data_IF_583621902807
#
_entry.id   IF_583621902807
#
_cell.length_a   1.000
_cell.length_b   1.000
_cell.length_c   1.000
_cell.angle_alpha   90.00
_cell.angle_beta   90.00
_cell.angle_gamma   90.00
#
_symmetry.space_group_name_H-M   'P 1'
#
loop_
_entity.id
_entity.type
_entity.pdbx_description
1 polymer ?
#
# COMPACT_ATOMS: atom_id res chain seq x y z
N UNK A 1 -13.02 -5.71 7.60
CA UNK A 1 -12.88 -7.08 7.26
C UNK A 1 -14.02 -6.70 5.93
N UNK A 2 -13.88 -7.37 4.93
CA UNK A 2 -15.14 -7.78 4.31
C UNK A 2 -16.18 -8.90 4.92
N UNK A 3 -16.66 -8.78 6.14
CA UNK A 3 -17.38 -9.49 6.74
C UNK A 3 -18.44 -9.43 5.80
N UNK A 4 -18.82 -10.12 5.12
CA UNK A 4 -19.99 -11.32 4.79
C UNK A 4 -20.30 -11.91 6.05
N UNK A 5 -20.91 -11.31 6.46
CA UNK A 5 -21.58 -11.85 7.92
C UNK A 5 -21.96 -13.23 7.31
N UNK A 6 -21.25 -14.10 8.12
CA UNK A 6 -21.38 -15.73 7.63
C UNK A 6 -22.52 -16.35 8.29
N UNK A 7 -23.34 -15.70 9.06
CA UNK A 7 -24.60 -16.12 9.15
C UNK A 7 -25.59 -14.88 9.50
N UNK A 8 -25.83 -13.65 8.40
CA UNK A 8 -27.21 -12.94 8.44
C UNK A 8 -28.43 -13.72 8.32
N UNK A 9 -28.74 -14.29 9.68
CA UNK A 9 -30.23 -14.45 10.04
C UNK A 9 -30.92 -13.12 10.20
N UNK A 10 -32.35 -13.90 9.39
CA UNK A 10 -33.52 -13.25 9.40
C UNK A 10 -34.77 -14.04 8.61
N UNK A 11 -35.86 -14.81 10.24
CA UNK A 11 -36.92 -15.51 10.06
C UNK A 11 -36.99 -16.55 9.05
N UNK A 12 -37.20 -17.71 9.20
CA UNK A 12 -38.09 -18.76 9.18
C UNK A 12 -38.39 -19.17 7.77
N UNK A 13 -38.59 -20.47 7.48
CA UNK A 13 -38.99 -21.64 6.49
C UNK A 13 -39.63 -22.81 7.62
N UNK A 14 -41.10 -23.20 7.07
CA UNK A 14 -41.23 -24.34 8.10
C UNK A 14 -40.95 -25.73 7.53
N UNK A 15 -39.61 -25.86 6.73
CA UNK A 15 -39.40 -27.26 6.56
C UNK A 15 -38.10 -28.01 6.99
N UNK A 16 -37.09 -27.04 7.57
CA UNK A 16 -35.87 -27.42 8.52
C UNK A 16 -36.09 -26.38 9.70
N UNK A 17 -36.47 -27.13 10.76
CA UNK A 17 -36.43 -26.05 12.22
C UNK A 17 -35.04 -25.57 13.07
N UNK A 18 -33.94 -26.50 12.37
CA UNK A 18 -32.22 -26.21 12.71
C UNK A 18 -31.85 -25.29 11.69
N UNK A 19 -32.03 -25.28 10.47
CA UNK A 19 -30.96 -24.01 9.63
C UNK A 19 -31.97 -23.12 8.85
N UNK A 20 -31.47 -22.59 7.95
CA UNK A 20 -31.42 -20.89 7.58
C UNK A 20 -31.54 -21.23 5.61
N UNK A 21 -31.64 -22.94 5.66
CA UNK A 21 -31.03 -23.30 4.02
C UNK A 21 -32.24 -24.02 2.99
N UNK A 22 -32.72 -23.64 2.33
CA UNK A 22 -33.68 -24.59 1.74
C UNK A 22 -33.36 -24.81 0.69
N UNK A 23 -34.11 -26.44 0.40
CA UNK A 23 -33.46 -27.65 -0.66
C UNK A 23 -33.40 -26.16 -2.09
N UNK A 24 -33.62 -25.05 -2.10
CA UNK A 24 -34.23 -23.92 -3.39
C UNK A 24 -33.54 -23.24 -3.65
N UNK A 25 -32.81 -22.89 -4.87
CA UNK A 25 -32.14 -21.68 -5.71
C UNK A 25 -32.59 -20.78 -5.43
N UNK A 26 -31.68 -20.10 -4.46
CA UNK A 26 -31.41 -18.71 -3.17
C UNK A 26 -31.06 -17.94 -3.90
N UNK A 27 -31.67 -16.50 -4.08
CA UNK A 27 -30.56 -14.84 -4.70
C UNK A 27 -30.92 -14.40 -3.08
N UNK A 28 -29.78 -13.91 -3.34
CA UNK A 28 -29.90 -12.65 -1.60
C UNK A 28 -28.59 -11.86 -2.82
N UNK A 29 -28.99 -10.87 -2.25
CA UNK A 29 -28.56 -8.75 -2.86
C UNK A 29 -28.87 -8.26 -1.64
N UNK A 30 -27.21 -7.54 -1.32
CA UNK A 30 -26.91 -6.45 -0.05
C UNK A 30 -26.45 -5.12 -0.54
N UNK A 31 -26.41 -4.47 0.41
CA UNK A 31 -24.86 -3.23 -0.09
C UNK A 31 -24.40 -3.41 1.49
N UNK A 32 -22.96 -3.51 1.61
CA UNK A 32 -22.40 -2.93 2.87
C UNK A 32 -21.42 -2.53 2.57
N UNK A 33 -20.77 -1.79 3.44
CA UNK A 33 -19.57 -0.55 3.83
C UNK A 33 -18.68 -0.70 4.99
N UNK A 34 -17.37 -1.26 4.56
CA UNK A 34 -16.41 -1.67 5.18
C UNK A 34 -15.28 -0.45 5.50
N UNK A 35 -14.83 -0.41 6.93
CA UNK A 35 -14.05 0.41 7.25
C UNK A 35 -12.80 -0.45 7.64
N UNK A 36 -11.47 -0.47 7.50
CA UNK A 36 -10.48 -1.47 8.50
C UNK A 36 -9.32 -0.08 9.01
N UNK A 37 -9.28 -0.11 9.82
CA UNK A 37 -8.27 0.87 10.56
C UNK A 37 -6.83 -0.32 11.40
N UNK A 38 -5.98 0.94 11.52
CA UNK A 38 -5.15 0.13 11.89
C UNK A 38 -4.37 -0.82 11.67
N UNK A 39 -4.20 -1.34 10.35
CA UNK A 39 -3.57 -2.20 9.82
C UNK A 39 -1.74 -1.82 9.83
N UNK A 40 -1.22 -2.85 10.61
CA UNK A 40 0.54 -2.86 10.72
C UNK A 40 0.64 -3.72 9.82
N UNK A 41 1.20 -3.17 8.08
CA UNK A 41 1.97 -3.75 7.15
C UNK A 41 2.99 -4.26 7.04
N UNK A 42 3.45 -5.39 7.12
CA UNK A 42 4.64 -5.50 6.67
C UNK A 42 5.62 -5.28 5.51
N UNK A 43 6.92 -4.70 5.31
CA UNK A 43 7.15 -4.24 4.33
C UNK A 43 7.83 -5.50 3.53
N UNK A 44 7.75 -5.77 2.16
CA UNK A 44 8.57 -7.20 1.69
C UNK A 44 9.18 -6.02 0.42
N UNK A 45 10.63 -6.16 0.99
CA UNK A 45 12.08 -6.04 -0.24
C UNK A 45 13.06 -6.88 0.16
N UNK A 46 13.85 -6.68 -0.93
CA UNK A 46 15.42 -7.40 -0.34
C UNK A 46 15.81 -6.76 0.57
N UNK A 47 16.67 -7.85 1.17
CA UNK A 47 17.75 -7.14 2.27
C UNK A 47 18.78 -6.24 1.80
N UNK A 48 18.98 -6.44 0.30
CA UNK A 48 20.20 -5.55 0.02
C UNK A 48 19.74 -4.83 -1.02
N UNK A 49 19.73 -3.43 -1.13
CA UNK A 49 19.43 -2.52 -2.14
C UNK A 49 20.79 -2.28 -3.22
N UNK A 50 20.62 -2.36 -4.67
CA UNK A 50 21.52 -1.53 -5.26
C UNK A 50 21.32 -0.73 -6.08
N UNK A 51 22.29 -0.51 -6.62
CA UNK A 51 22.42 0.85 -7.53
C UNK A 51 22.57 1.62 -6.55
N UNK A 52 23.04 1.81 -5.61
CA UNK A 52 23.08 3.16 -4.77
C UNK A 52 24.47 3.23 -4.69
N UNK A 53 24.96 5.24 -4.95
CA UNK A 53 26.24 5.42 -4.67
C UNK A 53 27.04 5.66 -3.40
N UNK A 54 28.09 5.18 -3.10
CA UNK A 54 29.34 5.01 -1.65
C UNK A 54 28.53 6.22 -0.73
N UNK A 55 28.10 5.66 0.52
CA UNK A 55 27.43 7.30 1.83
C UNK A 55 28.84 7.95 1.31
N UNK A 56 28.55 9.22 1.65
CA UNK A 56 28.96 10.40 2.41
C UNK A 56 30.15 10.03 3.39
N UNK A 57 31.34 10.30 3.38
CA UNK A 57 31.80 10.20 4.73
C UNK A 57 32.84 10.95 5.25
N UNK A 58 33.30 11.80 4.22
CA UNK A 58 33.74 13.24 4.68
C UNK A 58 33.66 14.22 4.34
N UNK A 59 34.05 15.19 4.49
CA UNK A 59 33.79 17.10 4.51
C UNK A 59 33.84 17.81 3.09
N UNK A 60 33.84 16.92 1.90
CA UNK A 60 34.48 17.01 0.93
C UNK A 60 33.38 16.75 -0.35
N UNK A 61 32.52 17.28 -1.06
CA UNK A 61 32.10 16.84 -2.36
C UNK A 61 32.95 16.06 -2.89
N UNK A 62 32.16 15.07 -3.42
CA UNK A 62 32.15 13.76 -4.89
C UNK A 62 31.54 13.63 -5.53
N UNK A 63 31.89 12.81 -6.52
CA UNK A 63 30.84 11.70 -7.19
C UNK A 63 30.56 10.43 -6.68
N UNK A 64 29.57 10.29 -7.55
CA UNK A 64 28.84 9.16 -6.56
C UNK A 64 28.34 8.34 -7.93
N UNK A 65 29.06 7.92 -8.49
CA UNK A 65 28.76 6.82 -9.64
C UNK A 65 29.07 5.43 -10.15
N UNK A 66 30.04 4.64 -8.78
CA UNK A 66 29.89 3.14 -8.46
C UNK A 66 28.99 3.10 -7.56
N UNK A 67 28.25 2.09 -8.58
CA UNK A 67 27.57 1.11 -7.63
C UNK A 67 27.92 0.99 -6.44
N UNK A 68 27.34 0.59 -5.19
CA UNK A 68 27.87 -0.24 -4.06
C UNK A 68 26.17 -1.02 -3.33
N UNK A 69 26.15 -2.09 -2.97
CA UNK A 69 25.12 -2.62 -2.81
C UNK A 69 25.54 -2.54 -0.92
N UNK A 70 24.67 -2.11 -0.50
CA UNK A 70 24.18 -1.86 0.96
C UNK A 70 22.86 -2.13 1.36
N UNK A 71 22.68 -2.27 2.87
CA UNK A 71 21.35 -3.20 3.39
C UNK A 71 20.77 -2.60 3.10
N UNK A 72 18.91 -2.71 2.95
CA UNK A 72 17.66 -1.90 2.16
C UNK A 72 17.20 -1.56 3.56
N UNK A 73 17.13 -0.09 3.82
CA UNK A 73 16.34 0.49 5.21
C UNK A 73 15.04 0.10 5.30
N UNK A 74 14.34 0.02 4.34
CA UNK A 74 12.74 -0.56 4.39
C UNK A 74 12.90 -2.20 5.33
N UNK A 75 14.35 -2.88 4.96
CA UNK A 75 13.90 -4.66 5.03
C UNK A 75 13.42 -4.73 6.68
N UNK A 76 12.40 -5.46 6.70
CA UNK A 76 12.01 -5.78 8.24
C UNK A 76 11.66 -4.27 8.95
N UNK A 77 11.10 -3.68 7.63
CA UNK A 77 10.17 -2.06 8.68
C UNK A 77 8.10 -2.81 8.44
N UNK A 78 7.46 -2.07 8.84
CA UNK A 78 6.21 -1.69 8.89
C UNK A 78 5.48 -0.17 8.55
N UNK A 79 4.64 -0.40 7.41
CA UNK A 79 3.71 0.72 7.45
C UNK A 79 3.04 0.51 9.20
N UNK A 80 2.78 1.94 9.88
CA UNK A 80 2.54 1.80 10.89
C UNK A 80 0.50 1.52 10.95
N UNK A 81 0.52 2.55 10.06
CA UNK A 81 -0.87 2.93 9.90
C UNK A 81 -1.25 2.40 8.30
N UNK A 82 -1.99 2.17 8.10
CA UNK A 82 -2.80 1.55 7.27
C UNK A 82 -4.65 1.73 6.81
N UNK A 83 -5.46 2.52 6.15
CA UNK A 83 -6.82 2.45 6.21
C UNK A 83 -6.94 2.34 4.78
N UNK A 84 -8.07 0.90 5.07
CA UNK A 84 -8.60 0.78 3.84
C UNK A 84 -10.08 0.62 4.00
N UNK A 85 -11.07 1.10 3.37
CA UNK A 85 -12.40 1.42 3.29
C UNK A 85 -12.68 0.74 2.03
N UNK A 86 -14.03 0.06 2.01
CA UNK A 86 -14.66 -0.81 1.00
C UNK A 86 -16.04 -0.21 0.49
N UNK A 87 -16.55 0.04 0.18
CA UNK A 87 -18.15 0.19 0.18
C UNK A 87 -18.79 -0.45 -1.61
N UNK A 88 -19.39 -1.69 -1.21
CA UNK A 88 -19.64 -3.00 -1.97
C UNK A 88 -21.30 -3.26 -2.38
N UNK A 89 -21.89 -3.84 -3.01
CA UNK A 89 -22.97 -4.39 -3.68
C UNK A 89 -22.17 -5.90 -3.22
N UNK A 90 -23.50 -6.84 -2.48
CA UNK A 90 -23.28 -8.30 -2.40
C UNK A 90 -24.06 -8.93 -3.10
N UNK A 91 -23.56 -10.01 -3.80
CA UNK A 91 -25.14 -10.86 -4.95
C UNK A 91 -24.51 -12.17 -3.75
N UNK A 92 -25.00 -12.79 -3.92
CA UNK A 92 -24.60 -14.59 -3.03
C UNK A 92 -26.27 -15.27 -4.08
N UNK A 93 -25.80 -16.38 -4.38
CA UNK A 93 -26.34 -17.58 -5.18
C UNK A 93 -26.29 -18.73 -4.30
N UNK A 94 -27.60 -19.57 -3.79
CA UNK A 94 -27.12 -20.78 -3.31
C UNK A 94 -27.53 -21.52 -4.55
N UNK A 95 -26.58 -22.50 -4.38
CA UNK A 95 -26.55 -23.35 -5.63
C UNK A 95 -26.59 -24.86 -5.37
N UNK A 96 -26.43 -25.30 -3.86
CA UNK A 96 -26.76 -26.46 -3.74
C UNK A 96 -27.08 -26.51 -2.34
N UNK A 97 -27.67 -27.69 -1.41
CA UNK A 97 -28.29 -27.60 -0.14
C UNK A 97 -26.49 -26.95 0.79
N UNK A 98 -27.29 -25.98 1.81
CA UNK A 98 -25.73 -25.34 2.71
C UNK A 98 -24.76 -24.94 1.96
N UNK A 99 -24.37 -24.89 0.68
CA UNK A 99 -23.32 -24.37 -0.20
C UNK A 99 -23.87 -22.72 -1.17
N UNK A 100 -23.60 -21.84 -0.72
CA UNK A 100 -23.42 -20.43 -1.78
C UNK A 100 -22.19 -19.87 -2.02
N UNK A 101 -22.21 -19.44 -3.15
CA UNK A 101 -21.28 -18.70 -4.24
C UNK A 101 -21.54 -17.09 -3.84
N UNK A 102 -20.50 -16.73 -3.91
CA UNK A 102 -20.96 -14.78 -4.06
C UNK A 102 -19.47 -14.28 -4.21
N UNK A 103 -20.43 -13.44 -4.96
CA UNK A 103 -19.71 -12.15 -5.39
C UNK A 103 -19.80 -10.71 -4.62
N UNK A 104 -19.05 -9.80 -4.68
CA UNK A 104 -19.71 -8.33 -4.28
C UNK A 104 -18.43 -7.47 -5.21
N UNK A 105 -19.39 -6.45 -5.33
CA UNK A 105 -18.88 -5.84 -6.72
C UNK A 105 -18.81 -4.21 -6.12
N UNK A 106 -17.82 -3.24 -6.22
CA UNK A 106 -17.88 -2.09 -5.15
C UNK A 106 -16.57 -1.03 -5.84
N UNK A 107 -16.54 0.02 -4.81
CA UNK A 107 -15.02 0.81 -4.93
C UNK A 107 -14.38 0.66 -3.67
N UNK A 108 -13.19 0.22 -3.89
CA UNK A 108 -12.43 0.81 -2.61
C UNK A 108 -11.30 1.98 -2.61
N UNK A 109 -10.82 2.43 -1.59
CA UNK A 109 -9.73 3.54 -1.54
C UNK A 109 -8.59 2.94 -0.12
N UNK A 110 -7.47 3.64 0.00
CA UNK A 110 -7.04 3.59 1.35
C UNK A 110 -5.99 4.55 1.78
N UNK A 111 -5.31 5.00 2.60
CA UNK A 111 -4.53 5.59 3.11
C UNK A 111 -3.57 4.77 3.91
N UNK A 112 -2.19 5.24 3.54
CA UNK A 112 -1.22 4.80 4.18
C UNK A 112 -0.03 6.12 4.65
N UNK A 113 0.37 5.19 5.74
CA UNK A 113 1.46 6.17 7.19
C UNK A 113 2.98 5.61 7.51
N UNK A 114 3.40 5.62 6.99
CA UNK A 114 5.15 5.39 7.83
C UNK A 114 6.19 6.52 7.80
N UNK A 115 7.28 5.77 8.54
CA UNK A 115 8.62 7.02 8.43
C UNK A 115 9.10 6.45 7.01
N UNK A 116 9.69 7.48 6.37
CA UNK A 116 10.45 7.32 5.37
C UNK A 116 11.09 5.92 5.15
N UNK A 117 11.99 5.71 6.30
CA UNK A 117 12.64 4.46 5.60
C UNK A 117 11.80 3.39 5.25
N UNK A 118 10.36 3.20 6.03
CA UNK A 118 9.49 2.26 5.41
C UNK A 118 9.36 2.31 3.75
N UNK A 119 9.07 3.45 3.46
CA UNK A 119 9.44 3.90 1.65
C UNK A 119 10.53 3.74 1.07
N UNK A 120 11.58 3.76 1.81
CA UNK A 120 12.67 3.57 1.02
C UNK A 120 13.08 4.98 0.44
N UNK A 121 12.59 6.16 0.85
CA UNK A 121 13.46 7.07 0.58
C UNK A 121 14.66 7.73 0.71
N UNK A 122 15.16 7.62 -0.77
CA UNK A 122 16.50 7.76 -0.56
C UNK A 122 16.75 9.48 -1.19
N UNK A 123 17.83 9.95 -1.18
CA UNK A 123 18.62 11.13 -1.82
C UNK A 123 20.17 11.30 -1.96
N UNK A 124 20.54 12.28 -3.01
CA UNK A 124 21.72 12.28 -3.62
C UNK A 124 22.37 13.50 -2.49
N UNK A 125 23.30 13.42 -1.67
CA UNK A 125 23.85 14.77 -1.40
C UNK A 125 25.23 14.67 -1.17
N UNK A 126 26.02 16.12 -0.99
CA UNK A 126 27.36 16.02 -1.26
C UNK A 126 27.96 15.92 -3.10
N UNK A 127 27.26 16.34 -3.63
CA UNK A 127 27.75 16.14 -5.06
C UNK A 127 28.58 17.10 -5.42
N UNK A 128 30.06 16.64 -6.26
CA UNK A 128 30.71 17.64 -6.64
C UNK A 128 30.36 18.32 -8.20
N UNK A 129 30.71 19.25 -8.32
CA UNK A 129 30.70 20.38 -9.69
C UNK A 129 29.17 21.26 -9.50
N UNK A 130 29.28 21.73 -10.64
CA UNK A 130 28.35 23.11 -10.93
C UNK A 130 26.62 22.35 -11.60
N UNK A 131 26.92 21.25 -11.90
CA UNK A 131 25.82 20.61 -12.42
C UNK A 131 25.32 18.94 -12.20
N UNK A 132 24.71 18.38 -12.20
CA UNK A 132 24.78 16.98 -11.96
C UNK A 132 24.50 16.16 -13.11
N UNK A 133 25.76 15.79 -12.83
CA UNK A 133 25.78 14.83 -13.91
C UNK A 133 24.56 13.31 -14.05
N UNK A 134 24.27 12.56 -15.33
CA UNK A 134 23.22 11.44 -15.61
C UNK A 134 23.32 10.20 -15.01
N UNK A 135 24.83 10.11 -14.57
CA UNK A 135 25.50 8.81 -13.61
C UNK A 135 25.19 8.68 -12.46
N UNK A 136 25.03 9.61 -12.00
CA UNK A 136 24.99 9.97 -10.32
C UNK A 136 23.87 9.40 -9.60
N UNK A 137 24.55 8.38 -9.11
CA UNK A 137 23.79 7.66 -8.23
C UNK A 137 22.94 8.17 -6.48
N UNK A 138 21.26 7.93 -6.09
CA UNK A 138 21.37 8.10 -5.02
C UNK A 138 22.54 7.43 -3.84
N UNK A 139 22.65 8.79 -2.65
CA UNK A 139 23.92 7.67 -2.02
C UNK A 139 23.59 7.94 -0.65
N UNK A 140 22.82 8.74 -0.27
CA UNK A 140 21.75 8.60 1.20
C UNK A 140 20.40 7.80 1.16
N UNK A 141 19.66 7.12 2.35
CA UNK A 141 18.42 6.94 3.01
C UNK A 141 18.30 7.45 4.32
N UNK A 142 16.77 8.36 3.48
CA UNK A 142 16.52 9.55 4.25
C UNK A 142 15.60 8.73 5.54
N UNK A 143 15.80 7.99 6.67
CA UNK A 143 15.43 7.88 7.78
C UNK A 143 14.62 8.51 8.86
N UNK A 144 14.12 9.90 8.82
CA UNK A 144 14.28 10.77 9.38
C UNK A 144 13.27 11.55 8.90
N UNK A 145 11.48 10.95 8.49
CA UNK A 145 10.54 11.80 8.13
C UNK A 145 9.51 10.58 7.88
N UNK A 146 8.53 11.15 8.02
CA UNK A 146 6.99 11.07 7.16
C UNK A 146 6.63 10.50 5.80
N UNK A 147 6.06 9.78 5.65
CA UNK A 147 5.78 9.57 4.05
C UNK A 147 4.06 8.74 4.48
N UNK A 148 3.26 9.22 3.40
CA UNK A 148 1.74 9.66 3.85
C UNK A 148 1.24 9.48 2.42
N UNK A 149 0.49 8.60 1.86
CA UNK A 149 -0.56 8.60 0.18
C UNK A 149 -1.83 8.30 0.80
N UNK A 150 -2.81 8.69 -0.22
CA UNK A 150 -4.17 8.64 -0.35
C UNK A 150 -4.53 7.57 -1.70
N UNK A 151 -4.83 6.93 -1.71
CA UNK A 151 -5.65 6.83 -3.12
C UNK A 151 -6.65 7.04 -3.67
N UNK A 152 -6.70 6.88 -4.54
CA UNK A 152 -8.14 6.98 -5.55
C UNK A 152 -9.27 6.08 -5.26
N UNK A 153 -10.41 6.31 -5.11
CA UNK A 153 -11.30 5.62 -5.56
C UNK A 153 -11.56 4.42 -6.39
N UNK A 154 -11.46 3.43 -6.42
CA UNK A 154 -11.68 2.98 -7.71
C UNK A 154 -12.69 0.85 -7.32
N UNK A 155 -12.33 0.93 -8.55
CA UNK A 155 -13.58 -0.13 -8.86
C UNK A 155 -12.73 -1.84 -7.84
N UNK A 156 -13.27 -1.93 -6.84
CA UNK A 156 -13.32 -3.10 -6.21
C UNK A 156 -14.05 -4.56 -6.26
N UNK A 157 -13.57 -5.76 -6.50
CA UNK A 157 -14.46 -6.96 -6.78
C UNK A 157 -13.93 -7.54 -5.57
N UNK A 158 -14.37 -8.83 -5.25
CA UNK A 158 -14.35 -10.01 -4.67
C UNK A 158 -15.36 -11.40 -5.24
N UNK A 159 -15.21 -12.52 -4.82
CA UNK A 159 -15.27 -13.71 -5.05
C UNK A 159 -15.11 -14.90 -3.70
N UNK A 160 -15.82 -15.08 -3.42
CA UNK A 160 -16.18 -16.28 -2.73
C UNK A 160 -17.00 -17.30 -2.55
N UNK A 161 -17.14 -18.27 -1.70
CA UNK A 161 -18.13 -19.50 -1.31
C UNK A 161 -17.91 -19.71 -0.03
N UNK A 162 -18.81 -19.60 0.39
CA UNK A 162 -19.79 -20.31 1.69
C UNK A 162 -19.96 -21.89 1.96
N UNK A 163 -19.88 -22.60 3.40
CA UNK A 163 -21.14 -23.80 3.15
C UNK A 163 -20.89 -24.30 4.57
N UNK A 164 -21.40 -25.39 4.61
CA UNK A 164 -21.71 -26.68 6.02
C UNK A 164 -20.73 -27.82 5.41
N UNK A 165 -19.74 -27.62 6.36
CA UNK A 165 -19.05 -28.55 6.86
C UNK A 165 -19.41 -29.86 7.32
N UNK A 166 -20.07 -29.48 8.57
CA UNK A 166 -20.92 -31.03 9.66
C UNK A 166 -21.93 -30.01 10.16
N UNK A 167 -23.11 -31.14 10.37
CA UNK A 167 -24.19 -31.03 10.99
C UNK A 167 -24.34 -31.88 11.82
N UNK A 168 -24.68 -31.65 13.31
CA UNK A 168 -25.52 -32.13 13.99
C UNK A 168 -26.61 -32.08 14.71
N UNK A 169 -27.51 -32.40 14.60
CA UNK A 169 -28.93 -31.72 15.15
C UNK A 169 -29.02 -30.21 15.04
N UNK A 170 -28.67 -29.35 16.14
CA UNK A 170 -28.68 -27.86 16.39
C UNK A 170 -27.38 -27.45 16.26
N UNK A 171 -26.22 -28.01 16.08
CA UNK A 171 -24.65 -27.78 15.17
C UNK A 171 -24.54 -27.68 14.15
N UNK A 172 -24.28 -26.28 13.86
CA UNK A 172 -23.45 -26.94 12.54
C UNK A 172 -21.97 -25.29 12.50
N UNK A 173 -21.41 -26.66 12.11
CA UNK A 173 -19.88 -26.19 11.55
C UNK A 173 -19.90 -25.73 9.68
N UNK A 174 -19.52 -23.97 9.60
CA UNK A 174 -19.30 -23.61 8.46
C UNK A 174 -17.64 -23.22 8.06
N UNK A 175 -17.74 -23.19 6.81
CA UNK A 175 -16.26 -22.39 6.25
C UNK A 175 -16.73 -21.43 5.30
N UNK A 176 -15.77 -20.26 5.41
CA UNK A 176 -15.90 -19.86 4.40
C UNK A 176 -14.65 -19.37 3.67
N UNK A 177 -14.41 -18.91 2.34
CA UNK A 177 -12.92 -18.56 1.36
C UNK A 177 -13.62 -17.51 0.39
N UNK A 178 -12.83 -16.19 0.65
CA UNK A 178 -13.15 -14.94 -0.78
C UNK A 178 -11.58 -14.99 -0.57
N UNK A 179 -11.52 -14.35 -2.16
CA UNK A 179 -10.62 -13.73 -2.55
C UNK A 179 -10.99 -11.99 -3.07
N UNK A 180 -10.74 -10.92 -2.60
CA UNK A 180 -10.89 -9.73 -2.91
C UNK A 180 -9.28 -9.03 -3.90
N UNK A 181 -10.03 -8.06 -4.94
CA UNK A 181 -9.15 -7.24 -5.45
C UNK A 181 -9.67 -6.09 -5.58
N UNK A 182 -8.17 -5.14 -5.83
CA UNK A 182 -8.54 -3.65 -6.22
C UNK A 182 -6.77 -2.53 -6.60
N UNK A 183 -7.36 -2.18 -7.60
CA UNK A 183 -5.79 -1.65 -8.01
C UNK A 183 -6.40 -0.03 -8.37
N UNK A 184 -6.33 0.40 -7.37
CA UNK A 184 -6.03 2.11 -6.59
C UNK A 184 -5.10 2.70 -6.83
N UNK A 185 -5.08 3.77 -7.88
CA UNK A 185 -3.82 4.82 -8.07
C UNK A 185 -3.43 5.61 -6.42
N UNK A 186 -2.19 6.01 -6.82
CA UNK A 186 -2.18 7.03 -5.71
C UNK A 186 -2.92 8.21 -6.54
N UNK A 187 -3.44 8.70 -5.31
CA UNK A 187 -3.77 10.97 -5.51
C UNK A 187 -3.22 11.76 -5.25
N UNK A 188 -2.71 11.14 -4.13
CA UNK A 188 -1.51 12.48 -3.27
C UNK A 188 -0.79 11.46 -2.43
N UNK A 189 0.84 11.69 -3.15
CA UNK A 189 2.03 11.57 -1.88
C UNK A 189 2.23 13.01 -1.49
N UNK A 190 2.53 12.96 0.17
CA UNK A 190 2.44 13.60 0.99
C UNK A 190 4.33 13.36 1.65
N UNK A 191 4.96 13.77 1.28
CA UNK A 191 6.75 13.43 2.05
C UNK A 191 7.12 14.70 2.78
N UNK A 192 7.35 14.68 4.22
CA UNK A 192 7.74 14.98 5.03
C UNK A 192 9.09 14.63 5.91
N UNK A 193 10.37 14.83 5.75
CA UNK A 193 11.59 14.71 6.30
C UNK A 193 12.34 15.84 5.97
N UNK A 194 13.59 15.64 7.11
CA UNK A 194 14.31 16.82 7.49
C UNK A 194 14.82 17.39 6.22
N UNK A 195 15.43 16.68 5.32
CA UNK A 195 16.34 17.71 4.28
C UNK A 195 14.68 17.75 3.04
N UNK A 196 13.68 17.61 3.08
CA UNK A 196 12.65 17.80 1.95
C UNK A 196 11.20 17.34 2.67
N UNK A 197 10.55 19.06 1.96
CA UNK A 197 8.99 18.71 2.16
C UNK A 197 8.00 18.78 1.07
N UNK A 198 7.37 17.86 0.86
CA UNK A 198 7.04 18.26 -0.77
C UNK A 198 5.34 17.52 -1.17
N UNK A 199 4.42 17.63 -1.42
CA UNK A 199 3.14 16.84 -2.27
C UNK A 199 3.36 16.68 -3.52
N UNK A 200 3.06 15.36 -3.74
CA UNK A 200 2.48 15.22 -5.38
C UNK A 200 1.51 14.34 -5.54
N UNK A 201 0.46 15.90 -6.58
CA UNK A 201 -0.54 14.98 -6.70
C UNK A 201 -0.65 14.05 -7.88
N UNK A 202 -1.54 13.11 -8.28
CA UNK A 202 -1.54 12.06 -8.78
C UNK A 202 0.19 11.50 -9.49
N UNK A 203 0.83 11.40 -8.34
CA UNK A 203 2.23 11.01 -8.69
C UNK A 203 2.49 9.98 -9.78
N UNK A 204 3.46 10.06 -10.44
CA UNK A 204 3.96 9.72 -12.00
C UNK A 204 5.36 8.90 -11.63
N UNK A 205 5.63 8.28 -12.04
CA UNK A 205 7.11 7.52 -11.93
C UNK A 205 8.00 6.46 -12.78
N UNK A 206 8.79 5.70 -12.26
CA UNK A 206 9.58 4.90 -13.48
C UNK A 206 9.56 3.36 -12.67
N UNK A 207 9.05 3.00 -13.46
CA UNK A 207 8.34 1.28 -12.82
C UNK A 207 9.18 0.13 -13.19
N UNK A 208 10.02 -0.06 -12.80
CA UNK A 208 11.26 -1.41 -13.02
C UNK A 208 12.39 -0.55 -13.19
N UNK A 209 12.76 0.51 -13.19
CA UNK A 209 13.89 1.33 -13.73
C UNK A 209 14.93 1.15 -12.45
N UNK A 210 16.39 0.67 -12.85
CA UNK A 210 17.32 0.93 -12.25
C UNK A 210 17.62 2.55 -11.81
N UNK A 211 18.77 2.62 -10.94
CA UNK A 211 19.31 3.90 -10.47
C UNK A 211 20.22 4.37 -11.53
N UNK A 212 20.61 5.69 -11.92
CA UNK A 212 20.14 6.95 -11.51
C UNK A 212 18.63 7.19 -12.77
N UNK A 213 17.43 7.56 -12.02
CA UNK A 213 16.59 7.71 -12.90
C UNK A 213 17.21 9.10 -13.83
N UNK A 214 16.18 9.39 -14.98
CA UNK A 214 16.70 10.62 -16.07
C UNK A 214 16.92 11.53 -15.25
N UNK A 215 17.61 12.39 -16.02
CA UNK A 215 17.48 13.65 -15.05
C UNK A 215 16.22 14.72 -14.80
N UNK A 216 15.46 14.16 -15.67
CA UNK A 216 14.60 15.26 -16.32
C UNK A 216 13.22 14.52 -15.08
N UNK A 217 13.36 13.36 -14.37
CA UNK A 217 12.77 12.98 -13.20
C UNK A 217 12.06 14.15 -12.42
N UNK A 218 11.34 14.24 -12.35
CA UNK A 218 9.85 15.11 -11.21
C UNK A 218 10.37 16.42 -11.93
N UNK A 219 10.18 16.72 -13.23
CA UNK A 219 9.79 17.86 -14.06
C UNK A 219 8.66 17.35 -15.56
N UNK A 220 8.17 18.37 -15.81
CA UNK A 220 7.13 18.01 -17.11
C UNK A 220 7.60 17.93 -17.85
N UNK A 221 8.84 17.53 -18.28
CA UNK A 221 9.74 16.88 -19.52
C UNK A 221 9.78 15.60 -18.99
N UNK A 222 9.37 15.00 -17.79
CA UNK A 222 9.75 13.44 -17.69
C UNK A 222 8.80 12.39 -18.41
N UNK A 223 9.68 11.55 -19.36
CA UNK A 223 8.67 10.85 -20.32
C UNK A 223 8.87 9.27 -19.81
N UNK A 224 8.24 8.72 -20.20
CA UNK A 224 8.25 6.91 -19.79
C UNK A 224 7.51 6.96 -18.53
N UNK A 225 6.96 8.00 -17.91
CA UNK A 225 6.38 7.41 -16.36
C UNK A 225 5.33 7.09 -16.37
N UNK A 226 4.69 6.37 -15.65
CA UNK A 226 3.45 5.64 -15.00
C UNK A 226 2.85 6.09 -13.82
N UNK A 227 1.84 6.44 -13.95
CA UNK A 227 0.96 6.56 -12.66
C UNK A 227 1.49 5.22 -11.42
N UNK A 228 1.13 5.94 -10.22
CA UNK A 228 1.93 4.95 -9.09
C UNK A 228 0.26 4.18 -8.52
N UNK A 229 0.37 3.23 -8.90
CA UNK A 229 -0.78 2.28 -8.96
C UNK A 229 -0.67 0.96 -7.31
N UNK A 230 -1.75 0.56 -6.38
CA UNK A 230 -1.47 -0.42 -5.46
C UNK A 230 -2.30 -1.41 -5.81
N UNK A 231 -1.45 -2.57 -6.02
CA UNK A 231 -2.47 -3.87 -6.50
C UNK A 231 -2.77 -4.29 -5.24
N UNK A 232 -3.83 -3.92 -4.77
CA UNK A 232 -4.59 -4.33 -3.65
C UNK A 232 -5.01 -5.83 -3.60
N UNK A 233 -4.50 -7.38 -2.99
CA UNK A 233 -4.67 -8.74 -3.06
C UNK A 233 -5.22 -8.60 -1.62
N UNK A 234 -6.58 -9.51 -1.05
CA UNK A 234 -7.09 -10.25 0.16
C UNK A 234 -7.17 -11.72 -0.41
N UNK A 235 -6.93 -12.82 0.65
CA UNK A 235 -7.16 -13.91 0.77
C UNK A 235 -7.94 -13.75 2.19
N UNK A 236 -9.41 -14.03 2.33
CA UNK A 236 -9.90 -14.24 3.78
C UNK A 236 -10.45 -16.06 3.63
N UNK A 237 -10.32 -16.52 4.93
CA UNK A 237 -10.57 -17.92 5.32
C UNK A 237 -10.64 -17.74 6.56
N UNK A 238 -12.46 -18.52 6.74
CA UNK A 238 -13.33 -18.52 7.68
C UNK A 238 -13.49 -19.65 8.18
N UNK A 239 -13.76 -20.38 9.33
CA UNK A 239 -14.46 -21.42 9.87
C UNK A 239 -15.16 -20.96 11.19
N UNK A 240 -16.64 -21.56 11.68
CA UNK A 240 -16.81 -21.50 12.47
C UNK A 240 -18.04 -22.46 12.73
N UNK A 241 -18.23 -22.34 14.35
CA UNK A 241 -19.19 -23.06 14.87
C UNK A 241 -20.47 -22.47 15.29
N UNK A 242 -21.87 -22.51 15.13
CA UNK A 242 -23.24 -22.41 15.09
C UNK A 242 -23.85 -23.45 16.56
N UNK A 243 -25.03 -22.82 17.31
CA UNK A 243 -25.92 -23.83 17.71
C UNK A 243 -27.16 -23.03 17.80
N UNK A 244 -28.08 -23.63 17.41
CA UNK A 244 -29.45 -23.07 17.09
C UNK A 244 -30.10 -23.46 18.47
N UNK A 245 -30.38 -21.94 19.56
CA UNK A 245 -31.30 -22.40 21.19
C UNK A 245 -33.04 -21.90 20.93
N UNK A 246 -33.03 -22.03 19.89
CA UNK A 246 -34.81 -21.92 20.07
C UNK A 246 -34.85 -20.35 19.12
N UNK A 247 -34.80 -18.90 19.40
CA UNK A 247 -34.52 -18.03 19.10
C UNK A 247 -32.94 -17.30 18.61
N UNK A 248 -32.44 -18.00 19.53
CA UNK A 248 -31.25 -17.60 19.82
C UNK A 248 -30.44 -18.44 18.84
N UNK A 249 -29.25 -17.84 17.94
CA UNK A 249 -28.16 -18.81 17.69
C UNK A 249 -27.01 -17.75 17.94
N UNK A 250 -26.39 -18.70 19.06
CA UNK A 250 -24.77 -18.29 19.46
C UNK A 250 -23.93 -18.88 18.02
N UNK A 251 -22.96 -18.22 17.99
CA UNK A 251 -22.02 -18.71 16.59
C UNK A 251 -20.59 -18.10 17.69
N UNK A 252 -19.20 -19.06 16.87
CA UNK A 252 -18.32 -18.68 17.46
C UNK A 252 -17.14 -18.84 16.00
N UNK A 253 -16.62 -17.56 15.86
CA UNK A 253 -15.58 -18.08 14.20
C UNK A 253 -14.56 -17.64 14.46
N UNK A 254 -13.51 -17.65 13.68
CA UNK A 254 -12.49 -17.64 13.40
C UNK A 254 -11.74 -16.84 11.73
N UNK A 255 -11.60 -16.02 11.41
CA UNK A 255 -11.56 -15.33 10.17
C UNK A 255 -9.57 -15.42 10.10
N UNK A 256 -9.30 -15.50 9.34
CA UNK A 256 -7.87 -15.43 8.65
C UNK A 256 -7.76 -14.62 7.50
N UNK A 257 -6.79 -13.50 7.66
CA UNK A 257 -6.59 -13.02 6.52
C UNK A 257 -5.53 -12.56 6.29
N UNK A 258 -5.18 -12.71 4.43
CA UNK A 258 -3.53 -12.03 4.49
C UNK A 258 -3.87 -10.97 2.74
N UNK A 259 -3.79 -9.96 3.42
CA UNK A 259 -3.39 -9.01 2.61
C UNK A 259 -2.10 -8.24 1.83
N UNK A 260 -1.99 -7.94 0.50
CA UNK A 260 -0.85 -7.95 -0.26
C UNK A 260 -1.41 -6.13 -1.20
N UNK A 261 -0.09 -5.54 -0.71
CA UNK A 261 -0.03 -4.07 -1.35
C UNK A 261 1.01 -4.47 -2.55
N UNK A 262 0.97 -3.96 -3.44
CA UNK A 262 2.41 -4.40 -4.76
C UNK A 262 2.20 -2.83 -5.59
N UNK A 263 3.26 -2.31 -4.67
CA UNK A 263 3.33 -0.78 -5.83
C UNK A 263 4.36 -0.86 -7.21
N UNK A 264 4.63 -2.38 -7.45
CA UNK A 264 4.91 -2.50 -8.89
C UNK A 264 6.46 -1.74 -8.85
N UNK A 265 6.94 -2.18 -7.50
CA UNK A 265 8.35 -1.33 -7.22
C UNK A 265 8.39 0.10 -8.15
N UNK A 266 7.83 1.37 -8.42
CA UNK A 266 7.81 2.14 -8.78
C UNK A 266 8.70 3.39 -8.21
N UNK A 267 9.06 3.77 -8.62
CA UNK A 267 10.59 5.27 -8.09
C UNK A 267 9.65 6.38 -8.65
N UNK A 268 9.06 7.03 -7.74
CA UNK A 268 9.02 8.19 -8.01
C UNK A 268 10.24 9.65 -7.76
N UNK A 269 10.25 10.49 -8.32
CA UNK A 269 10.93 11.48 -7.82
C UNK A 269 10.65 12.54 -7.03
N UNK A 270 11.49 13.43 -6.45
CA UNK A 270 10.80 14.66 -5.66
C UNK A 270 10.17 15.42 -7.22
N UNK A 271 9.35 16.42 -7.18
CA UNK A 271 9.10 17.13 -7.67
C UNK A 271 10.22 18.48 -8.08
N UNK A 272 10.49 19.05 -9.52
CA UNK A 272 11.59 19.54 -10.04
C UNK A 272 11.00 21.10 -10.52
N UNK A 273 11.51 22.14 -10.22
CA UNK A 273 11.12 23.41 -11.39
C UNK A 273 11.67 22.75 -12.30
N UNK A 274 11.39 23.55 -13.67
CA UNK A 274 12.14 23.86 -15.05
C UNK A 274 13.41 24.84 -14.51
N UNK A 275 13.23 25.76 -13.75
CA UNK A 275 14.50 26.58 -13.74
C UNK A 275 14.56 26.86 -12.12
N UNK A 276 15.74 27.03 -11.31
CA UNK A 276 16.14 27.09 -10.24
C UNK A 276 15.82 28.75 -9.98
N UNK A 277 15.13 28.85 -8.74
CA UNK A 277 14.69 30.19 -8.46
C UNK A 277 15.35 30.62 -7.07
N UNK A 278 15.95 31.65 -7.24
CA UNK A 278 17.21 32.09 -6.24
C UNK A 278 18.48 31.87 -6.12
N UNK A 279 18.48 30.83 -7.45
CA UNK A 279 19.88 29.71 -6.65
C UNK A 279 19.61 28.45 -6.24
N UNK A 280 18.39 28.79 -5.38
CA UNK A 280 18.63 27.69 -4.21
C UNK A 280 18.38 26.44 -4.26
N UNK A 281 19.60 25.46 -3.84
CA UNK A 281 19.68 23.83 -4.27
C UNK A 281 17.94 23.60 -4.12
N UNK A 282 17.61 23.97 -2.71
CA UNK A 282 16.93 23.12 -1.59
C UNK A 282 15.97 24.97 -0.99
N UNK A 283 14.81 24.50 -0.57
CA UNK A 283 14.00 25.23 -0.21
C UNK A 283 14.82 25.69 1.42
N UNK A 284 15.02 24.76 1.95
CA UNK A 284 15.46 24.28 3.43
C UNK A 284 16.98 24.77 3.61
N UNK A 285 17.49 26.24 3.62
CA UNK A 285 18.78 26.38 3.58
C UNK A 285 19.86 26.32 4.80
N UNK A 286 19.12 25.69 5.69
CA UNK A 286 20.02 25.13 7.46
C UNK A 286 20.53 24.25 7.05
N UNK A 287 21.12 23.45 5.75
CA UNK A 287 21.77 22.20 5.60
C UNK A 287 23.09 22.88 5.03
N UNK A 288 23.44 24.09 5.84
CA UNK A 288 25.16 24.46 5.45
C UNK A 288 25.80 24.02 6.60
N UNK A 289 25.04 23.34 7.82
CA UNK A 289 26.20 22.55 9.18
C UNK A 289 27.40 24.03 9.50
N UNK A 290 28.26 23.31 9.66
CA UNK A 290 29.68 24.47 10.05
C UNK A 290 30.16 25.42 8.97
N UNK A 291 29.80 25.19 7.98
CA UNK A 291 30.35 26.11 6.77
C UNK A 291 29.73 27.59 7.08
N UNK A 292 30.87 28.43 7.01
CA UNK A 292 31.18 29.60 7.24
C UNK A 292 31.21 30.55 5.72
N UNK A 293 31.31 29.88 4.61
CA UNK A 293 31.28 30.32 3.24
C UNK A 293 30.59 29.68 2.15
N UNK A 294 29.85 30.31 1.04
CA UNK A 294 29.29 28.95 0.21
C UNK A 294 30.27 29.01 -0.35
N UNK A 295 30.35 27.43 -0.87
CA UNK A 295 31.06 26.91 -2.26
C UNK A 295 30.41 27.54 -3.41
N UNK A 296 31.46 28.34 -4.36
CA UNK A 296 30.36 28.69 -5.71
C UNK A 296 30.88 28.17 -6.90
N UNK A 297 31.81 27.19 -6.65
CA UNK A 297 32.30 25.93 -7.44
C UNK A 297 31.75 24.68 -7.47
N UNK A 298 31.28 24.30 -6.29
CA UNK A 298 30.41 23.40 -6.23
C UNK A 298 29.07 23.82 -5.72
N UNK A 299 28.33 24.03 -6.38
CA UNK A 299 26.40 24.51 -6.05
C UNK A 299 25.71 23.02 -5.62
N UNK A 300 25.97 21.84 -5.49
CA UNK A 300 25.33 20.66 -4.78
C UNK A 300 26.35 20.07 -3.80
N UNK A 301 27.37 21.12 -2.96
CA UNK A 301 28.11 20.72 -2.10
C UNK A 301 26.92 20.70 -0.42
N UNK A 302 26.18 19.46 -0.26
CA UNK A 302 25.61 19.98 1.36
C UNK A 302 26.92 19.23 1.64
N UNK A 303 26.99 20.67 2.14
CA UNK A 303 28.64 20.60 3.18
C UNK A 303 29.98 21.38 2.59
#
# INVERSE_FOLDING_TARGET
LIDGTMWEGASGDPCDPCSTWCDAISIRAGYYGDYVFDRVLKVDVNKTITGMGAVPTGTAAANYKTPTDRPNIAYGKHLQDAEWFTNAAFLALNIWDRFDIFCTLGASNGYFKASSAAFNLVGLIGVKGSSIAADQLPNVGITQGIVEFYTDTTFSWSVGARGALWECGCATLGAEFQYAQSNPKIEMLNVVSSPAQFVVHKPRGYKGTAFPLPLTAGTDQATDTKSATIKYHEWQVGLALSYRLNMLVPYIGVNWSRATFDADAIRIAQPKLAAAVLNLTTWNPTLLGEATALDTSNKFADF
#
